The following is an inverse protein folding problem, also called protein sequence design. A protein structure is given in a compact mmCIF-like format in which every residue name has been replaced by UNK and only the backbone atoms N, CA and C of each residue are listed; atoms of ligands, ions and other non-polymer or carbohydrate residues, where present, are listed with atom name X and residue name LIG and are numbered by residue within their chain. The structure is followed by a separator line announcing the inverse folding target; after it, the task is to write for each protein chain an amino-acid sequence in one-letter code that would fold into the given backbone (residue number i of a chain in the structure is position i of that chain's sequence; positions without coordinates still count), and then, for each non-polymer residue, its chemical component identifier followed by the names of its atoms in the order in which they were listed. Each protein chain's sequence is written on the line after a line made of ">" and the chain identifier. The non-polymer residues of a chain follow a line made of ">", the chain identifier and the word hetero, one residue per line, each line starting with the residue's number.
data_IF_454831253000
#
_entry.id   IF_454831253000
#
_cell.length_a   1.000
_cell.length_b   1.000
_cell.length_c   1.000
_cell.angle_alpha   90.00
_cell.angle_beta   90.00
_cell.angle_gamma   90.00
#
_symmetry.space_group_name_H-M   'P 1'
#
loop_
_entity.id
_entity.type
_entity.pdbx_description
1 polymer ?
#
# COMPACT_ATOMS: atom_id res chain seq x y z
N UNK A 1 -14.17 7.72 -17.29
CA UNK A 1 -13.44 7.83 -16.29
C UNK A 1 -12.74 6.16 -16.32
N UNK A 2 -11.60 6.19 -16.22
CA UNK A 2 -11.55 4.44 -15.80
C UNK A 2 -11.29 5.03 -14.50
N UNK A 3 -11.46 3.61 -13.66
CA UNK A 3 -11.41 3.45 -12.02
C UNK A 3 -10.19 3.66 -11.58
N UNK A 4 -10.23 3.74 -10.61
CA UNK A 4 -8.14 3.97 -10.01
C UNK A 4 -7.83 2.54 -10.07
N UNK A 5 -8.43 1.39 -9.48
CA UNK A 5 -8.40 0.03 -9.38
C UNK A 5 -8.16 -0.71 -10.76
N UNK A 6 -9.26 -0.17 -11.68
CA UNK A 6 -9.13 -0.44 -13.24
C UNK A 6 -7.19 0.15 -13.90
N UNK A 7 -7.16 0.80 -13.52
CA UNK A 7 -5.73 1.70 -14.29
C UNK A 7 -4.70 0.74 -13.01
N UNK A 8 -4.78 0.83 -12.13
CA UNK A 8 -3.61 0.05 -11.14
C UNK A 8 -3.44 -1.67 -11.47
N UNK A 9 -4.61 -2.56 -11.96
CA UNK A 9 -4.38 -3.51 -12.31
C UNK A 9 -4.15 -3.89 -13.76
N UNK A 10 -4.52 -2.60 -14.68
CA UNK A 10 -3.75 -2.81 -16.00
C UNK A 10 -2.15 -2.26 -15.70
N UNK A 11 -1.36 -1.71 -15.32
CA UNK A 11 -0.54 -1.09 -14.64
C UNK A 11 0.16 -2.46 -14.61
N UNK A 12 0.00 -3.05 -13.18
CA UNK A 12 0.59 -3.85 -13.01
C UNK A 12 0.38 -5.16 -13.40
N UNK A 13 -0.49 -5.65 -14.43
CA UNK A 13 -0.50 -6.87 -15.62
C UNK A 13 0.54 -6.58 -16.57
N UNK A 14 0.63 -5.45 -17.04
CA UNK A 14 1.91 -5.03 -17.67
C UNK A 14 3.01 -5.14 -16.74
N UNK A 15 3.77 -5.12 -15.58
CA UNK A 15 4.72 -5.05 -15.46
C UNK A 15 4.95 -6.53 -14.69
N UNK A 16 3.88 -6.95 -14.75
CA UNK A 16 4.11 -8.65 -13.67
C UNK A 16 3.54 -9.87 -15.06
N UNK A 17 3.50 -8.82 -16.37
CA UNK A 17 3.11 -10.07 -17.81
C UNK A 17 4.48 -10.86 -18.18
N UNK A 18 5.70 -10.67 -17.37
CA UNK A 18 6.94 -11.75 -17.61
C UNK A 18 6.95 -12.49 -16.21
N UNK A 19 6.59 -12.10 -15.23
CA UNK A 19 6.35 -12.88 -13.64
C UNK A 19 5.07 -14.11 -14.18
N UNK A 20 5.23 -15.07 -13.47
CA UNK A 20 4.09 -16.08 -12.99
C UNK A 20 2.77 -14.95 -11.92
N UNK A 21 1.59 -14.61 -12.52
CA UNK A 21 1.07 -13.76 -11.56
C UNK A 21 0.95 -14.54 -10.46
N UNK A 22 0.79 -13.61 -9.38
CA UNK A 22 0.63 -14.25 -8.29
C UNK A 22 -1.29 -13.86 -7.52
N UNK A 23 -1.58 -15.03 -7.56
CA UNK A 23 -3.23 -15.21 -7.42
C UNK A 23 -3.25 -14.84 -5.85
N UNK A 24 -2.36 -14.35 -5.39
CA UNK A 24 -2.56 -13.76 -3.60
C UNK A 24 -2.65 -12.33 -3.50
N UNK A 25 -2.10 -11.60 -4.50
CA UNK A 25 -2.23 -9.86 -4.07
C UNK A 25 -3.57 -9.61 -4.14
N UNK A 26 -3.95 -8.92 -3.22
CA UNK A 26 -5.61 -8.25 -2.89
C UNK A 26 -5.39 -6.60 -2.87
N UNK A 27 -5.46 -6.36 -3.53
CA UNK A 27 -6.09 -4.68 -3.78
C UNK A 27 -7.40 -4.41 -3.39
N UNK A 28 -7.31 -3.30 -2.58
CA UNK A 28 -8.60 -2.55 -1.57
C UNK A 28 -9.56 -2.22 -2.24
N UNK A 29 -10.09 -2.60 -2.74
CA UNK A 29 -11.75 -1.76 -3.74
C UNK A 29 -12.00 -0.91 -2.90
N UNK A 30 -12.29 -0.86 -1.74
CA UNK A 30 -13.27 -0.35 -0.80
C UNK A 30 -12.30 1.04 -1.23
N UNK A 31 -11.07 1.30 -0.70
CA UNK A 31 -9.76 2.38 -0.97
C UNK A 31 -10.15 2.83 -2.23
N UNK A 32 -10.28 1.98 -3.26
CA UNK A 32 -10.13 2.48 -4.72
C UNK A 32 -11.29 4.02 -4.81
N UNK A 33 -12.47 2.91 -4.32
CA UNK A 33 -13.81 3.96 -4.42
C UNK A 33 -13.81 5.09 -3.58
N UNK A 34 -13.05 5.20 -1.89
CA UNK A 34 -12.60 5.85 -1.81
C UNK A 34 -11.82 7.52 -2.63
N UNK A 35 -10.77 6.95 -2.69
CA UNK A 35 -10.01 7.22 -3.62
C UNK A 35 -10.99 8.30 -4.73
N UNK A 36 -11.58 7.58 -6.03
CA UNK A 36 -12.32 7.95 -6.77
C UNK A 36 -13.61 9.11 -6.58
N UNK A 37 -13.75 9.53 -5.67
CA UNK A 37 -14.71 10.27 -4.79
C UNK A 37 -13.59 11.55 -4.54
N UNK A 38 -12.44 11.50 -4.41
CA UNK A 38 -11.80 12.82 -4.03
C UNK A 38 -11.15 13.77 -5.40
N UNK A 39 -11.42 14.92 -5.28
CA UNK A 39 -10.47 15.55 -5.96
C UNK A 39 -9.35 16.09 -6.35
N UNK A 40 -8.53 14.82 -6.48
CA UNK A 40 -6.93 14.77 -6.29
C UNK A 40 -6.86 14.15 -7.86
N UNK A 41 -5.50 14.40 -8.45
CA UNK A 41 -4.95 13.40 -9.32
C UNK A 41 -4.72 12.01 -9.40
N UNK A 42 -5.41 12.08 -11.52
CA UNK A 42 -5.40 10.17 -10.87
C UNK A 42 -4.31 9.58 -10.75
N UNK A 43 -2.96 10.13 -11.01
CA UNK A 43 -1.56 9.63 -10.39
C UNK A 43 -1.55 9.34 -9.20
N UNK A 44 -2.14 10.82 -8.46
CA UNK A 44 -1.93 10.41 -6.98
C UNK A 44 -2.85 9.25 -6.48
N UNK A 45 -3.83 8.97 -6.92
CA UNK A 45 -5.06 8.10 -6.49
C UNK A 45 -4.19 6.84 -6.73
N UNK A 46 -3.92 6.30 -8.24
CA UNK A 46 -3.34 4.98 -8.10
C UNK A 46 -1.93 5.13 -7.15
N UNK A 47 -1.05 6.29 -6.57
CA UNK A 47 0.14 5.75 -6.24
C UNK A 47 -0.32 4.95 -4.76
N UNK A 48 -1.31 6.10 -4.24
CA UNK A 48 -1.75 5.72 -3.12
C UNK A 48 -2.59 4.36 -2.86
N UNK A 49 -3.16 4.31 -3.90
CA UNK A 49 -3.43 2.51 -4.00
C UNK A 49 -2.41 1.37 -4.07
N UNK A 50 -1.50 1.60 -4.56
CA UNK A 50 -0.43 0.75 -5.11
C UNK A 50 0.51 0.48 -3.62
N UNK A 51 0.54 1.54 -3.01
CA UNK A 51 1.19 1.55 -1.72
C UNK A 51 0.87 0.53 -0.87
N UNK A 52 -0.29 1.11 -0.41
CA UNK A 52 -1.27 0.48 0.63
C UNK A 52 -1.42 -1.09 0.05
N UNK A 53 -1.61 -1.53 -1.17
CA UNK A 53 -1.42 -2.87 -2.08
C UNK A 53 -0.11 -3.58 -1.40
N UNK A 54 0.86 -2.86 -1.59
CA UNK A 54 2.27 -3.19 -1.20
C UNK A 54 2.65 -3.60 0.17
N UNK A 55 1.93 -2.51 1.21
CA UNK A 55 1.97 -2.83 2.61
C UNK A 55 1.09 -3.74 3.06
N UNK A 56 -0.41 -3.82 2.89
CA UNK A 56 -0.95 -4.90 3.21
C UNK A 56 -0.38 -6.19 2.48
N UNK A 57 -0.18 -6.43 1.64
CA UNK A 57 0.98 -7.46 0.90
C UNK A 57 2.06 -8.19 2.05
N UNK A 58 2.74 -7.36 2.13
CA UNK A 58 3.66 -7.92 2.70
C UNK A 58 3.34 -8.10 4.42
N UNK A 59 2.17 -7.54 5.28
CA UNK A 59 1.91 -8.19 6.10
C UNK A 59 1.36 -9.56 6.27
N UNK A 60 0.71 -9.93 5.00
CA UNK A 60 -0.53 -10.88 4.58
C UNK A 60 0.67 -11.62 4.76
N UNK A 61 2.02 -11.61 4.52
CA UNK A 61 3.40 -12.59 4.25
C UNK A 61 3.43 -13.45 5.19
N UNK A 62 4.12 -12.32 6.11
CA UNK A 62 4.50 -12.90 8.05
C UNK A 62 3.08 -13.50 8.29
N UNK A 63 1.98 -13.07 8.23
CA UNK A 63 0.60 -13.59 8.78
C UNK A 63 0.58 -15.29 8.15
N UNK A 64 0.32 -15.07 6.62
CA UNK A 64 -0.16 -16.37 6.53
C UNK A 64 1.07 -17.27 5.87
N UNK A 65 2.39 -16.89 5.77
CA UNK A 65 3.44 -17.81 5.48
C UNK A 65 3.70 -18.47 4.18
N UNK A 66 3.34 -16.82 3.48
CA UNK A 66 3.49 -17.53 1.81
C UNK A 66 4.98 -16.95 1.71
N UNK A 67 5.48 -17.84 0.77
CA UNK A 67 6.71 -18.51 -0.16
C UNK A 67 7.61 -16.57 -0.11
N UNK A 68 8.80 -16.50 0.15
CA UNK A 68 9.85 -15.48 -0.05
C UNK A 68 9.21 -14.76 -1.48
N UNK A 69 9.38 -15.62 -2.18
CA UNK A 69 8.98 -14.83 -3.84
C UNK A 69 7.90 -13.80 -3.36
N UNK A 70 7.33 -13.99 -2.56
CA UNK A 70 5.41 -12.99 -2.84
C UNK A 70 6.70 -12.04 -2.15
N UNK A 71 7.64 -11.89 -1.01
CA UNK A 71 8.15 -10.37 -0.87
C UNK A 71 8.34 -9.61 -2.13
N UNK A 72 9.48 -10.13 -3.37
CA UNK A 72 9.71 -9.11 -4.32
C UNK A 72 8.18 -8.96 -4.84
N UNK A 73 6.93 -9.43 -5.24
CA UNK A 73 5.78 -8.90 -5.18
C UNK A 73 5.37 -7.90 -4.68
N UNK A 74 5.53 -7.56 -3.48
CA UNK A 74 5.14 -6.43 -2.64
C UNK A 74 5.80 -5.38 -2.96
N UNK A 75 7.43 -5.50 -2.95
CA UNK A 75 8.29 -4.62 -3.22
C UNK A 75 8.30 -4.36 -4.83
N UNK A 76 7.63 -4.89 -5.86
CA UNK A 76 7.57 -4.27 -7.17
C UNK A 76 6.47 -3.62 -6.80
N UNK A 77 5.29 -3.86 -5.98
CA UNK A 77 4.05 -2.57 -6.05
C UNK A 77 4.49 -1.56 -5.28
N UNK A 78 5.77 -1.44 -4.45
CA UNK A 78 6.40 -0.35 -3.73
C UNK A 78 7.26 0.42 -4.99
N UNK A 79 7.68 -0.12 -5.33
CA UNK A 79 9.07 0.10 -6.60
C UNK A 79 7.88 0.80 -7.90
N UNK A 80 6.37 0.30 -8.01
CA UNK A 80 5.66 0.78 -9.30
C UNK A 80 4.93 2.35 -7.91
N UNK A 81 4.50 2.35 -7.10
CA UNK A 81 4.59 3.73 -6.05
C UNK A 81 5.64 4.59 -6.32
N UNK A 82 6.87 4.56 -6.30
CA UNK A 82 7.97 5.47 -6.73
C UNK A 82 7.85 5.69 -8.01
N UNK A 83 7.81 5.04 -9.13
CA UNK A 83 7.36 5.10 -10.30
C UNK A 83 6.69 6.63 -10.36
N UNK A 84 5.18 6.40 -9.94
CA UNK A 84 4.28 6.96 -9.77
C UNK A 84 4.68 8.17 -9.24
N UNK A 85 4.88 8.23 -8.21
CA UNK A 85 5.70 9.63 -7.37
C UNK A 85 6.35 10.73 -8.01
N UNK A 86 7.57 9.80 -8.94
CA UNK A 86 8.45 10.65 -9.66
C UNK A 86 7.33 11.28 -10.83
N UNK A 87 6.62 11.46 -11.50
CA UNK A 87 5.55 11.69 -12.15
C UNK A 87 4.75 12.56 -11.62
N UNK A 88 4.05 12.47 -10.51
CA UNK A 88 3.23 13.28 -9.23
C UNK A 88 4.11 14.84 -9.81
N UNK A 89 5.44 15.34 -9.91
CA UNK A 89 6.26 16.51 -9.69
C UNK A 89 6.08 17.13 -8.22
N UNK A 90 5.41 16.27 -7.33
CA UNK A 90 5.29 17.42 -6.29
C UNK A 90 6.00 16.80 -5.25
N UNK A 91 7.00 17.93 -4.86
CA UNK A 91 7.77 17.58 -3.53
C UNK A 91 6.97 17.42 -2.53
N UNK A 92 5.75 18.54 -1.86
CA UNK A 92 4.86 18.39 -0.61
C UNK A 92 4.10 17.25 -0.05
N UNK A 93 3.72 16.22 -1.68
CA UNK A 93 3.15 15.17 -1.72
C UNK A 93 3.98 13.81 -1.29
N UNK A 94 4.98 13.72 -2.32
CA UNK A 94 5.87 12.93 -1.76
C UNK A 94 6.86 12.96 -0.42
N UNK A 95 6.84 14.26 -0.02
CA UNK A 95 7.30 14.38 1.14
C UNK A 95 6.28 13.57 2.70
N UNK A 96 4.81 13.93 2.61
CA UNK A 96 3.85 13.40 3.01
C UNK A 96 3.29 12.07 2.98
N UNK A 97 3.71 11.49 1.86
CA UNK A 97 3.77 10.15 1.65
C UNK A 97 4.62 9.47 2.11
N UNK A 98 5.92 9.75 2.47
CA UNK A 98 6.86 9.28 2.92
C UNK A 98 6.55 9.65 4.40
N UNK A 99 6.37 10.60 4.73
CA UNK A 99 6.11 10.38 6.23
C UNK A 99 4.92 9.41 6.88
N UNK A 100 3.66 8.97 6.47
CA UNK A 100 2.92 8.47 6.53
C UNK A 100 3.45 7.24 6.16
N UNK A 101 4.06 6.50 4.89
CA UNK A 101 4.84 5.26 4.89
C UNK A 101 6.09 4.71 6.48
N UNK A 102 6.70 5.92 6.96
CA UNK A 102 7.37 5.21 7.40
C UNK A 102 7.12 5.53 8.80
N UNK A 103 5.69 6.27 9.38
CA UNK A 103 4.86 6.15 10.50
C UNK A 103 3.55 5.21 10.20
N UNK A 104 3.72 4.33 9.53
CA UNK A 104 2.81 2.88 9.39
C UNK A 104 3.57 2.07 9.77
N UNK A 105 4.85 1.63 9.34
CA UNK A 105 5.36 0.54 9.37
C UNK A 105 6.39 0.75 10.74
N UNK A 106 6.28 1.78 11.36
CA UNK A 106 7.02 2.00 12.92
C UNK A 106 5.64 1.35 13.54
N UNK A 107 4.11 1.76 13.37
CA UNK A 107 3.42 1.59 14.41
C UNK A 107 2.76 0.01 14.23
N UNK A 108 3.14 -0.23 12.97
CA UNK A 108 3.25 -2.28 12.99
C UNK A 108 4.19 -2.58 13.46
N UNK A 109 5.36 -2.40 13.69
CA UNK A 109 6.84 -2.75 14.35
C UNK A 109 6.07 -2.81 15.84
N UNK A 110 5.81 -1.23 16.29
CA UNK A 110 5.53 -1.25 17.54
C UNK A 110 4.20 -1.85 17.91
N UNK A 111 3.42 -2.18 17.40
CA UNK A 111 2.16 -2.83 17.97
C UNK A 111 2.79 -4.53 17.55
N UNK A 112 3.58 -5.03 16.64
CA UNK A 112 4.24 -6.26 16.88
C UNK A 112 4.97 -6.59 18.00
N UNK A 113 6.08 -5.76 18.47
CA UNK A 113 6.76 -6.01 19.92
C UNK A 113 6.44 -5.51 21.53
N UNK A 114 5.32 -4.53 21.40
CA UNK A 114 4.58 -3.85 22.13
C UNK A 114 3.47 -4.25 22.79
N UNK A 115 2.38 -4.83 21.94
CA UNK A 115 1.13 -5.02 21.93
C UNK A 115 0.52 -5.42 23.64
N UNK A 116 1.45 -5.98 24.43
CA UNK A 116 1.44 -6.49 25.52
C UNK A 116 0.96 -5.25 26.77
N UNK A 117 2.05 -3.97 26.03
CA UNK A 117 2.12 -3.33 27.07
C UNK A 117 1.27 -2.37 27.01
N UNK A 118 0.32 -2.44 25.51
CA UNK A 118 -0.75 -1.50 25.81
C UNK A 118 -1.93 -1.19 26.18
N UNK A 119 -2.55 -0.08 26.36
CA UNK A 119 -3.74 -0.12 27.20
C UNK A 119 -4.98 -0.56 26.19
N UNK A 120 -5.88 -0.70 26.43
CA UNK A 120 -7.06 -1.20 25.11
C UNK A 120 -7.16 0.07 24.08
N UNK A 121 -7.13 1.38 24.58
CA UNK A 121 -7.31 2.61 24.24
C UNK A 121 -6.23 2.94 23.19
N UNK A 122 -4.82 2.85 23.58
CA UNK A 122 -3.57 3.47 22.86
C UNK A 122 -3.87 1.98 21.70
N UNK A 123 -4.07 0.38 21.77
CA UNK A 123 -4.46 -0.52 21.21
C UNK A 123 -5.44 0.37 20.25
N UNK A 124 -6.52 1.19 20.12
CA UNK A 124 -7.36 1.01 19.22
C UNK A 124 -6.81 2.57 18.17
N UNK A 125 -6.60 3.09 18.80
CA UNK A 125 -5.80 4.83 18.24
C UNK A 125 -4.68 4.57 17.18
N UNK A 126 -3.66 3.24 18.00
CA UNK A 126 -2.83 2.53 16.95
C UNK A 126 -3.08 1.54 15.70
N UNK A 127 -4.51 1.17 15.81
CA UNK A 127 -4.60 0.17 14.62
C UNK A 127 -5.78 1.42 13.45
N UNK A 128 -6.38 2.26 14.08
CA UNK A 128 -7.02 3.64 13.61
C UNK A 128 -5.85 4.31 12.63
N UNK A 129 -4.79 4.44 12.85
CA UNK A 129 -3.60 5.27 12.90
C UNK A 129 -2.66 4.44 11.49
N UNK A 130 -2.92 2.82 11.24
CA UNK A 130 -2.54 2.03 10.40
C UNK A 130 -3.29 1.81 9.22
N UNK A 131 -4.81 2.14 9.24
CA UNK A 131 -5.14 1.68 8.26
C UNK A 131 -6.25 3.26 8.22
#
# INVERSE_FOLDING_TARGET
>A
MSKTFELLEKQMNKTLIHIHKPKNVFVNRALSEILDSLEIPTLSKVAVLSINTAMNHLDRISFYRFERDAILIGDLYSAHYYYLISQIQSTTFQKHMSEAIIKINAQKSYLQNEHQSLSQHQLLETVLAVE
#
